data_IF_610728648493
#
_entry.id   IF_610728648493
#
_cell.length_a   1.000
_cell.length_b   1.000
_cell.length_c   1.000
_cell.angle_alpha   90.00
_cell.angle_beta   90.00
_cell.angle_gamma   90.00
#
_symmetry.space_group_name_H-M   'P 1'
#
loop_
_entity.id
_entity.type
_entity.pdbx_description
1 polymer ?
#
# COMPACT_ATOMS: atom_id res chain seq x y z
N UNK A 1 -2.56 13.60 -9.94
CA UNK A 1 -2.48 14.08 -8.59
C UNK A 1 -3.67 12.84 -7.36
N UNK A 2 -3.04 12.32 -7.08
CA UNK A 2 -4.13 11.48 -5.96
C UNK A 2 -4.96 12.20 -5.40
N UNK A 3 -6.56 11.57 -4.64
CA UNK A 3 -7.32 12.20 -4.39
C UNK A 3 -6.85 12.86 -3.08
N UNK A 4 -6.08 12.73 -2.18
CA UNK A 4 -5.22 13.12 -1.03
C UNK A 4 -4.41 14.60 -1.26
N UNK A 5 -4.21 14.90 -2.34
CA UNK A 5 -3.31 15.80 -2.92
C UNK A 5 -4.16 16.83 -3.71
N UNK A 6 -5.35 16.64 -4.24
CA UNK A 6 -6.63 17.30 -4.73
C UNK A 6 -7.40 17.95 -3.48
N UNK A 7 -7.29 17.18 -2.43
CA UNK A 7 -8.56 17.14 -0.98
C UNK A 7 -8.14 18.00 -0.42
N UNK A 8 -6.62 18.33 -0.11
CA UNK A 8 -6.02 19.82 0.66
C UNK A 8 -5.79 21.02 -0.23
N UNK A 9 -5.85 20.80 -1.64
CA UNK A 9 -6.07 22.02 -2.73
C UNK A 9 -7.64 22.77 -2.19
N UNK A 10 -8.54 21.75 -2.88
CA UNK A 10 -9.97 22.22 -2.23
C UNK A 10 -9.96 23.00 -0.74
N UNK A 11 -9.58 22.31 0.08
CA UNK A 11 -9.73 22.83 1.69
C UNK A 11 -8.67 24.48 1.82
N UNK A 12 -7.89 24.36 0.80
CA UNK A 12 -6.55 25.67 0.44
C UNK A 12 -7.68 26.53 -0.13
N UNK A 13 -8.68 26.93 -0.68
CA UNK A 13 -9.50 27.48 -1.67
C UNK A 13 -10.30 27.95 -0.91
N UNK A 14 -11.12 27.41 0.35
CA UNK A 14 -12.19 28.00 1.35
C UNK A 14 -11.36 28.25 3.19
N UNK A 15 -10.06 27.74 3.31
CA UNK A 15 -9.08 27.76 4.32
C UNK A 15 -8.32 29.28 3.57
N UNK A 16 -8.19 30.19 4.85
CA UNK A 16 -7.12 31.47 4.76
C UNK A 16 -5.72 31.19 4.56
N UNK A 17 -5.25 30.76 3.22
CA UNK A 17 -4.06 30.56 2.63
C UNK A 17 -3.02 31.67 3.78
N UNK A 18 -2.12 30.64 4.56
CA UNK A 18 -1.12 31.68 5.56
C UNK A 18 0.34 31.07 4.93
N UNK A 19 1.41 31.33 5.67
CA UNK A 19 2.83 30.71 5.39
C UNK A 19 2.87 28.85 6.02
N UNK A 20 1.88 28.48 6.67
CA UNK A 20 1.78 27.12 6.81
C UNK A 20 1.12 26.24 6.01
N UNK A 21 0.50 27.26 5.11
CA UNK A 21 -0.40 26.28 4.28
C UNK A 21 -0.08 25.39 3.14
N UNK A 22 1.31 25.35 2.85
CA UNK A 22 2.07 24.41 2.61
C UNK A 22 2.24 23.34 2.87
N UNK A 23 2.85 23.51 4.48
CA UNK A 23 3.59 22.51 5.20
C UNK A 23 2.89 21.58 5.92
N UNK A 24 1.49 22.31 5.32
CA UNK A 24 0.21 21.31 6.35
C UNK A 24 -0.40 20.62 5.12
N UNK A 25 -0.29 21.00 4.11
CA UNK A 25 -0.85 20.46 3.05
C UNK A 25 -0.21 19.49 1.90
N UNK A 26 1.15 19.34 2.17
CA UNK A 26 2.08 18.59 1.06
C UNK A 26 2.20 16.95 1.85
N UNK A 27 2.29 16.25 0.92
CA UNK A 27 2.57 15.09 1.50
C UNK A 27 4.10 14.80 1.30
N UNK A 28 5.03 15.31 0.69
CA UNK A 28 6.63 15.49 1.12
C UNK A 28 6.63 16.06 2.90
N UNK A 29 6.16 17.34 2.99
CA UNK A 29 6.10 17.57 4.68
C UNK A 29 5.54 16.96 5.71
N UNK A 30 4.60 16.01 5.52
CA UNK A 30 4.28 15.08 6.67
C UNK A 30 5.01 14.24 6.82
N UNK A 31 5.89 13.54 5.29
CA UNK A 31 6.97 12.61 6.09
C UNK A 31 8.55 13.75 6.90
N UNK A 32 8.44 14.53 6.03
CA UNK A 32 9.75 15.47 6.73
C UNK A 32 9.28 15.72 8.16
N UNK A 33 8.07 15.99 8.53
CA UNK A 33 7.55 16.38 9.68
C UNK A 33 7.68 15.29 10.74
N UNK A 34 7.42 14.18 10.72
CA UNK A 34 7.84 13.05 11.53
C UNK A 34 9.33 12.59 11.34
N UNK A 35 10.10 13.24 10.48
CA UNK A 35 11.93 13.32 10.75
C UNK A 35 12.50 14.28 11.46
N UNK A 36 12.14 15.73 11.14
CA UNK A 36 11.97 17.05 12.07
C UNK A 36 11.74 16.65 13.53
N UNK A 37 10.56 15.86 14.30
CA UNK A 37 9.93 15.84 15.28
C UNK A 37 10.49 15.03 16.06
N UNK A 38 10.79 13.92 15.31
CA UNK A 38 11.81 12.54 15.96
C UNK A 38 13.10 12.61 15.90
N UNK A 39 13.82 13.84 15.17
CA UNK A 39 15.37 14.16 15.38
C UNK A 39 15.79 12.80 13.96
N UNK A 40 15.16 12.43 13.53
CA UNK A 40 15.52 11.43 12.10
C UNK A 40 16.36 11.75 11.17
N UNK A 41 17.51 11.53 11.31
CA UNK A 41 18.31 11.83 9.47
C UNK A 41 18.28 10.83 7.90
N UNK A 42 17.98 10.10 8.54
CA UNK A 42 17.84 8.57 7.44
C UNK A 42 16.74 9.19 6.60
N UNK A 43 16.59 8.48 5.67
CA UNK A 43 15.77 8.59 4.64
C UNK A 43 14.43 9.02 4.59
N UNK A 44 13.73 10.11 4.39
CA UNK A 44 12.67 10.33 4.26
C UNK A 44 11.66 10.38 2.62
N UNK A 45 10.80 9.95 2.53
CA UNK A 45 10.13 9.45 1.05
C UNK A 45 8.76 9.32 1.19
N UNK A 46 8.17 10.38 0.68
CA UNK A 46 6.85 10.41 0.30
C UNK A 46 6.57 9.07 -0.92
N UNK A 47 5.48 8.72 -0.78
CA UNK A 47 5.35 7.79 -1.68
C UNK A 47 3.59 7.85 -2.10
N UNK A 48 3.32 7.81 -3.91
CA UNK A 48 1.76 8.03 -3.77
C UNK A 48 1.80 7.49 -5.26
N UNK A 49 0.74 5.78 -4.89
CA UNK A 49 0.75 4.93 -6.04
C UNK A 49 -0.23 4.58 -6.06
N UNK A 50 -1.76 5.45 -5.44
CA UNK A 50 -2.75 5.00 -5.18
C UNK A 50 -3.28 3.96 -3.87
N UNK A 51 -4.28 3.21 -4.00
CA UNK A 51 -4.72 2.19 -3.23
C UNK A 51 -3.22 1.21 -2.56
N UNK A 52 -2.56 1.14 -3.69
CA UNK A 52 -1.15 0.29 -3.36
C UNK A 52 0.11 0.99 -2.41
N UNK A 53 0.00 2.22 -2.55
CA UNK A 53 0.65 3.22 -1.68
C UNK A 53 1.46 2.50 -0.05
N UNK A 54 0.57 1.92 0.79
CA UNK A 54 1.22 1.27 2.20
C UNK A 54 1.85 0.37 1.99
N UNK A 55 1.91 -0.82 0.77
CA UNK A 55 2.45 -2.07 0.66
C UNK A 55 4.17 -1.28 -0.19
N UNK A 56 3.87 -0.20 -1.25
CA UNK A 56 4.77 0.25 -1.90
C UNK A 56 5.79 0.98 -0.69
N UNK A 57 5.36 1.34 0.34
CA UNK A 57 6.09 2.36 1.41
C UNK A 57 6.44 1.21 2.37
N UNK A 58 6.06 0.08 2.16
CA UNK A 58 6.94 -1.13 2.76
C UNK A 58 8.02 -1.84 2.06
N UNK A 59 7.70 -1.90 1.01
CA UNK A 59 8.65 -2.40 0.10
C UNK A 59 10.12 -1.46 0.05
N UNK A 60 10.04 0.01 -0.09
CA UNK A 60 10.78 0.55 -0.02
C UNK A 60 11.98 0.33 1.24
N UNK A 61 10.98 0.83 2.20
CA UNK A 61 11.99 0.28 3.85
C UNK A 61 12.78 -0.82 3.99
N UNK A 62 11.99 -2.06 3.17
CA UNK A 62 12.61 -3.46 2.86
C UNK A 62 13.78 -3.04 2.41
N UNK A 63 13.95 -2.56 1.13
CA UNK A 63 15.07 -2.19 0.51
C UNK A 63 15.89 -1.52 0.95
N UNK A 64 15.63 0.02 1.54
CA UNK A 64 16.24 0.44 2.97
C UNK A 64 17.06 0.16 3.29
N UNK A 65 16.49 -1.08 4.57
CA UNK A 65 16.71 -1.62 5.29
C UNK A 65 18.17 -2.70 4.59
N UNK A 66 17.71 -3.50 3.57
CA UNK A 66 18.56 -4.96 2.81
C UNK A 66 19.86 -3.73 2.98
N UNK A 67 19.92 -2.66 1.73
CA UNK A 67 20.99 -1.75 1.41
C UNK A 67 22.03 -1.37 2.51
N UNK A 68 21.06 -0.83 3.57
CA UNK A 68 21.41 -0.63 4.31
C UNK A 68 22.26 1.39 5.05
N UNK A 69 20.83 1.61 4.08
CA UNK A 69 20.76 3.22 3.98
C UNK A 69 20.13 3.61 5.21
N UNK A 70 19.67 2.46 6.62
CA UNK A 70 18.87 2.77 7.47
C UNK A 70 18.80 1.47 8.65
N UNK A 71 19.55 1.43 9.35
CA UNK A 71 18.80 0.19 10.26
C UNK A 71 18.04 0.09 11.37
N UNK A 72 16.84 1.06 11.16
CA UNK A 72 15.32 0.46 11.29
C UNK A 72 14.67 1.98 10.27
N UNK A 73 13.43 1.13 10.11
CA UNK A 73 12.51 1.93 9.23
C UNK A 73 11.22 2.14 10.00
N UNK A 74 10.28 3.41 9.12
CA UNK A 74 9.02 3.32 9.86
C UNK A 74 8.23 3.30 8.03
N UNK A 75 7.13 2.52 7.92
CA UNK A 75 6.45 2.32 6.48
C UNK A 75 4.83 2.45 7.36
N UNK A 76 4.72 4.26 6.58
CA UNK A 76 3.42 4.12 7.29
C UNK A 76 2.15 4.71 5.97
N UNK A 77 1.11 4.66 6.20
CA UNK A 77 0.07 4.63 5.39
C UNK A 77 -1.37 5.34 5.45
N UNK A 78 -1.46 6.51 5.09
CA UNK A 78 -3.06 7.31 5.96
C UNK A 78 -3.75 7.54 4.79
N UNK A 79 -5.19 7.20 5.01
CA UNK A 79 -6.82 7.26 4.03
C UNK A 79 -7.50 8.52 5.50
N UNK A 80 -7.45 9.37 4.58
CA UNK A 80 -8.25 10.32 5.36
C UNK A 80 -8.87 11.05 3.69
N UNK A 81 -10.28 11.31 4.28
CA UNK A 81 -11.71 12.02 3.44
C UNK A 81 -11.77 12.96 3.74
N UNK A 82 -11.35 14.23 3.39
CA UNK A 82 -11.22 15.39 3.80
C UNK A 82 -12.27 16.34 3.20
N UNK A 83 -12.50 15.97 1.89
CA UNK A 83 -13.81 16.43 0.91
C UNK A 83 -15.00 15.48 0.59
N UNK A 84 -16.16 15.89 0.19
CA UNK A 84 -16.80 15.03 -0.56
C UNK A 84 -16.39 14.94 -1.95
N UNK A 85 -15.45 15.70 -2.76
CA UNK A 85 -15.16 15.93 -4.37
C UNK A 85 -15.32 14.57 -4.61
N UNK A 86 -13.85 13.72 -3.89
CA UNK A 86 -12.87 12.44 -4.21
C UNK A 86 -14.35 11.67 -4.24
N UNK A 87 -15.31 11.35 -3.50
CA UNK A 87 -16.27 10.31 -3.27
C UNK A 87 -17.13 10.45 -4.72
N UNK A 88 -17.26 11.91 -5.08
CA UNK A 88 -18.52 12.02 -5.76
C UNK A 88 -18.02 11.62 -7.29
N UNK A 89 -16.21 11.85 -7.51
CA UNK A 89 -15.72 11.30 -8.26
C UNK A 89 -15.58 9.85 -8.65
N UNK A 90 -15.14 9.04 -7.66
CA UNK A 90 -15.10 7.80 -7.59
C UNK A 90 -16.63 7.33 -7.62
N UNK A 91 -17.67 7.90 -7.47
CA UNK A 91 -18.93 7.15 -7.43
C UNK A 91 -19.14 7.48 -9.17
N UNK A 92 -18.95 8.90 -9.79
CA UNK A 92 -19.09 8.87 -10.91
C UNK A 92 -18.33 8.20 -11.70
N UNK A 93 -16.83 7.37 -11.69
CA UNK A 93 -16.34 6.37 -12.43
C UNK A 93 -16.82 4.98 -12.10
N UNK A 94 -17.76 4.69 -10.98
CA UNK A 94 -18.65 3.74 -10.99
C UNK A 94 -17.60 2.88 -9.95
N UNK A 95 -17.05 3.19 -8.94
CA UNK A 95 -15.95 2.28 -8.01
C UNK A 95 -16.82 2.17 -6.64
N UNK A 96 -17.41 3.16 -6.50
CA UNK A 96 -17.96 2.89 -5.19
C UNK A 96 -19.70 2.57 -5.44
N UNK A 97 -19.90 1.38 -4.10
CA UNK A 97 -20.89 0.66 -3.99
C UNK A 97 -22.20 1.30 -3.54
N UNK A 98 -23.19 1.24 -4.97
CA UNK A 98 -24.28 1.97 -4.45
C UNK A 98 -25.36 1.44 -3.37
N UNK A 99 -24.77 0.04 -2.87
CA UNK A 99 -25.19 -0.51 -1.77
C UNK A 99 -24.61 -0.58 -0.36
N UNK A 100 -23.98 1.01 -0.45
CA UNK A 100 -22.64 1.25 0.51
C UNK A 100 -21.97 -0.54 1.22
N UNK A 101 -21.76 -1.32 0.37
CA UNK A 101 -20.90 -2.57 1.27
C UNK A 101 -20.14 -3.01 0.48
N UNK A 102 -19.18 -3.20 0.56
CA UNK A 102 -18.29 -3.78 -0.18
C UNK A 102 -18.01 -5.19 -0.21
N UNK A 103 -18.91 -6.26 -1.24
CA UNK A 103 -19.09 -7.65 -1.09
C UNK A 103 -18.04 -7.96 -1.78
N UNK A 104 -16.69 -8.70 -1.26
CA UNK A 104 -15.92 -9.31 -2.02
C UNK A 104 -15.84 -10.60 -2.46
N UNK A 105 -15.67 -10.87 -3.79
CA UNK A 105 -16.12 -12.23 -4.43
C UNK A 105 -17.35 -12.89 -4.98
N UNK A 106 -18.07 -12.01 -4.33
CA UNK A 106 -19.71 -12.48 -4.11
C UNK A 106 -20.64 -12.02 -5.70
N UNK A 107 -21.03 -12.47 -5.92
CA UNK A 107 -21.93 -12.36 -7.65
C UNK A 107 -22.92 -11.34 -7.39
N UNK A 108 -22.98 -10.36 -6.39
CA UNK A 108 -23.76 -8.98 -6.38
C UNK A 108 -22.82 -7.93 -5.92
N UNK A 109 -21.51 -8.78 -6.38
CA UNK A 109 -20.41 -7.62 -6.07
C UNK A 109 -20.65 -6.06 -7.05
N UNK A 110 -20.51 -5.01 -6.44
CA UNK A 110 -21.09 -3.59 -6.95
C UNK A 110 -20.18 -2.26 -6.95
N UNK A 111 -19.00 -2.57 -6.61
CA UNK A 111 -17.84 -1.51 -5.91
C UNK A 111 -17.61 -1.79 -4.21
N UNK A 112 -16.61 -0.89 -3.78
CA UNK A 112 -16.13 -0.67 -2.69
C UNK A 112 -16.53 0.61 -1.86
N UNK A 113 -16.57 0.23 -0.89
CA UNK A 113 -16.86 1.28 0.36
C UNK A 113 -15.44 1.83 0.41
N UNK A 114 -15.65 3.42 0.52
CA UNK A 114 -13.84 3.94 1.08
C UNK A 114 -14.01 4.34 2.58
N UNK A 115 -12.66 3.79 3.25
CA UNK A 115 -12.58 3.82 4.47
C UNK A 115 -11.35 4.67 4.99
N UNK A 116 -11.45 5.26 5.60
CA UNK A 116 -10.28 5.76 6.49
C UNK A 116 -9.67 5.26 7.43
N UNK A 117 -7.92 5.14 7.42
CA UNK A 117 -7.44 4.95 8.60
C UNK A 117 -5.68 4.99 8.34
N UNK A 118 -5.19 5.30 9.80
CA UNK A 118 -3.49 5.05 9.76
C UNK A 118 -2.89 3.83 9.97
N UNK A 119 -2.16 3.22 9.22
CA UNK A 119 -1.06 2.20 9.77
C UNK A 119 0.29 2.30 9.94
N UNK A 120 0.85 2.02 10.74
CA UNK A 120 2.63 1.98 10.44
C UNK A 120 2.99 0.89 11.09
N UNK A 121 3.66 0.33 10.33
CA UNK A 121 5.06 -0.36 10.67
C UNK A 121 6.39 -0.16 10.71
N UNK A 122 7.04 -0.20 12.19
CA UNK A 122 8.29 -0.56 12.39
C UNK A 122 9.10 -2.01 12.34
N UNK A 123 10.32 -1.38 11.29
CA UNK A 123 10.94 -2.49 10.83
C UNK A 123 12.49 -2.33 11.03
N UNK A 124 12.99 -3.70 11.23
CA UNK A 124 14.33 -3.50 11.44
C UNK A 124 15.06 -4.98 10.37
N UNK A 125 16.35 -4.98 10.11
CA UNK A 125 16.71 -6.00 9.40
C UNK A 125 16.91 -7.31 10.78
N UNK A 126 16.84 -8.84 10.69
CA UNK A 126 16.63 -9.52 11.17
C UNK A 126 17.75 -9.92 11.86
N UNK A 127 19.03 -9.72 10.89
CA UNK A 127 20.51 -10.10 11.26
C UNK A 127 21.31 -8.69 11.78
N UNK A 128 20.70 -7.74 12.36
CA UNK A 128 21.17 -6.66 13.60
C UNK A 128 21.22 -6.98 14.74
N UNK A 129 20.07 -8.22 14.76
CA UNK A 129 19.71 -8.45 16.02
C UNK A 129 20.25 -9.85 16.50
N UNK A 130 21.06 -10.45 15.47
CA UNK A 130 21.45 -12.40 15.76
C UNK A 130 23.31 -11.95 15.95
N UNK A 131 23.76 -10.99 17.09
CA UNK A 131 25.12 -11.63 17.46
C UNK A 131 25.00 -12.70 18.17
N UNK A 132 23.69 -12.99 18.70
CA UNK A 132 24.16 -14.67 19.71
C UNK A 132 22.62 -15.65 18.90
N UNK A 133 22.56 -16.77 18.72
CA UNK A 133 22.00 -17.56 18.20
C UNK A 133 20.61 -17.90 18.33
N UNK A 134 19.77 -17.10 18.38
CA UNK A 134 18.54 -17.08 18.46
C UNK A 134 17.42 -16.46 16.93
N UNK A 135 17.45 -17.25 16.01
CA UNK A 135 16.51 -16.51 15.29
C UNK A 135 14.89 -16.24 15.49
N UNK A 136 14.79 -16.58 16.43
CA UNK A 136 13.80 -15.88 17.44
C UNK A 136 13.87 -14.96 18.41
N UNK A 137 14.62 -14.04 18.05
CA UNK A 137 15.15 -12.65 19.09
C UNK A 137 14.86 -11.60 19.01
N UNK A 138 13.46 -11.28 18.44
CA UNK A 138 13.29 -9.95 18.54
C UNK A 138 11.84 -10.01 19.60
N UNK A 139 11.83 -9.82 20.62
CA UNK A 139 10.97 -9.83 21.98
C UNK A 139 9.43 -9.65 21.74
N UNK A 140 9.71 -8.47 20.40
CA UNK A 140 8.17 -7.47 20.16
C UNK A 140 7.99 -7.98 18.71
N UNK A 141 9.01 -8.62 17.97
CA UNK A 141 8.57 -8.99 16.85
C UNK A 141 6.99 -9.48 16.25
N UNK A 142 6.01 -8.73 15.93
CA UNK A 142 4.95 -9.14 15.07
C UNK A 142 5.09 -10.38 13.87
N UNK A 143 5.88 -10.54 13.48
CA UNK A 143 5.24 -10.75 12.03
C UNK A 143 7.31 -10.81 11.03
N UNK A 144 7.65 -11.14 10.71
CA UNK A 144 8.89 -11.38 9.39
C UNK A 144 8.51 -11.10 8.16
N UNK A 145 9.17 -10.08 7.43
CA UNK A 145 8.40 -9.72 6.17
C UNK A 145 9.48 -10.96 5.20
N UNK A 146 9.28 -12.14 4.54
CA UNK A 146 10.28 -12.72 3.56
C UNK A 146 11.26 -12.06 2.31
N UNK A 147 9.97 -11.63 1.52
CA UNK A 147 10.08 -11.16 0.69
C UNK A 147 8.56 -10.29 0.21
N UNK A 148 9.29 -9.26 -0.99
CA UNK A 148 8.06 -8.07 -1.53
C UNK A 148 8.34 -8.21 -2.63
N UNK A 149 7.42 -7.54 -3.52
CA UNK A 149 7.34 -7.53 -5.24
C UNK A 149 6.46 -6.47 -5.82
N UNK A 150 7.06 -5.63 -6.71
CA UNK A 150 6.63 -4.32 -7.49
C UNK A 150 6.59 -4.54 -9.12
N UNK A 151 5.42 -4.14 -9.90
CA UNK A 151 5.14 -4.54 -11.11
C UNK A 151 4.61 -3.08 -11.37
N UNK A 152 4.37 -2.71 -12.63
CA UNK A 152 3.00 -2.48 -13.23
C UNK A 152 2.50 -3.17 -14.88
N UNK A 153 1.24 -3.29 -14.32
CA UNK A 153 0.26 -3.75 -15.53
C UNK A 153 0.81 -3.23 -17.21
N UNK A 154 1.31 -1.87 -17.09
CA UNK A 154 1.85 -2.02 -18.62
C UNK A 154 0.26 -1.45 -19.10
N UNK A 155 0.68 -2.03 -20.49
CA UNK A 155 -0.71 -1.58 -21.34
C UNK A 155 -1.80 -2.54 -21.14
N UNK A 156 -3.06 -2.63 -21.12
CA UNK A 156 -4.75 -3.42 -20.59
C UNK A 156 -5.35 -2.77 -21.45
N UNK A 157 -6.72 -3.38 -21.65
CA UNK A 157 -7.81 -3.14 -21.86
C UNK A 157 -8.52 -1.28 -21.59
N UNK A 158 -7.92 -1.34 -20.67
CA UNK A 158 -7.67 0.27 -20.53
C UNK A 158 -7.05 0.90 -19.06
N UNK A 159 -6.87 2.01 -18.90
CA UNK A 159 -5.79 2.70 -17.72
C UNK A 159 -6.19 2.34 -16.93
N UNK A 160 -7.61 1.94 -15.99
CA UNK A 160 -8.16 1.14 -14.93
C UNK A 160 -8.19 -0.35 -15.07
N UNK A 161 -8.30 -0.74 -15.77
CA UNK A 161 -8.33 -2.39 -15.88
C UNK A 161 -7.38 -3.30 -15.27
N UNK A 162 -7.86 -4.31 -14.52
CA UNK A 162 -6.38 -4.83 -13.82
C UNK A 162 -6.04 -5.86 -15.25
N UNK A 163 -4.81 -6.56 -14.59
CA UNK A 163 -4.07 -7.86 -15.70
C UNK A 163 -3.81 -8.98 -14.57
N UNK A 164 -4.52 -9.72 -15.13
CA UNK A 164 -3.65 -11.43 -14.35
C UNK A 164 -2.55 -11.63 -15.04
N UNK A 165 -2.00 -11.60 -15.89
CA UNK A 165 -0.34 -11.64 -16.24
C UNK A 165 0.53 -10.96 -15.09
N UNK A 166 0.10 -9.60 -15.09
CA UNK A 166 0.66 -8.80 -14.18
C UNK A 166 0.62 -9.05 -12.15
N UNK A 167 -0.61 -9.54 -12.28
CA UNK A 167 -0.79 -10.01 -10.69
C UNK A 167 -0.04 -11.76 -10.62
N UNK A 168 0.08 -12.68 -11.77
CA UNK A 168 0.74 -13.65 -11.18
C UNK A 168 2.49 -12.70 -11.44
N UNK A 169 3.08 -12.12 -12.07
CA UNK A 169 4.34 -11.82 -12.21
C UNK A 169 4.69 -11.09 -10.96
N UNK A 170 3.76 -10.17 -9.97
CA UNK A 170 4.01 -9.60 -8.97
C UNK A 170 3.91 -10.45 -7.63
N UNK A 171 3.10 -11.28 -7.75
CA UNK A 171 3.08 -12.41 -7.15
C UNK A 171 4.66 -13.58 -7.35
N UNK A 172 4.88 -13.74 -7.94
CA UNK A 172 6.27 -14.89 -8.42
C UNK A 172 7.51 -13.91 -8.15
N UNK A 173 7.45 -12.52 -8.35
CA UNK A 173 8.52 -11.47 -7.82
C UNK A 173 9.07 -11.85 -6.53
N UNK A 174 7.61 -11.48 -5.96
CA UNK A 174 7.72 -11.50 -4.05
C UNK A 174 7.91 -13.07 -3.71
N UNK A 175 7.31 -14.13 -4.21
CA UNK A 175 8.20 -15.17 -3.97
C UNK A 175 9.81 -15.61 -4.19
N UNK A 176 10.10 -15.70 -5.38
CA UNK A 176 11.65 -15.38 -5.55
C UNK A 176 12.34 -14.40 -4.12
N UNK A 177 11.97 -12.99 -4.26
CA UNK A 177 12.54 -12.51 -3.27
C UNK A 177 12.47 -13.04 -1.71
N UNK A 178 11.26 -13.86 -1.25
CA UNK A 178 11.23 -14.65 -0.45
C UNK A 178 12.27 -16.03 -0.23
N UNK A 179 12.40 -16.02 -1.16
CA UNK A 179 12.95 -17.66 -1.47
C UNK A 179 12.69 -18.53 -0.89
N UNK A 180 11.00 -18.27 -1.64
CA UNK A 180 9.93 -19.25 -0.93
C UNK A 180 8.95 -19.46 -2.02
N UNK A 181 8.51 -20.78 -1.76
CA UNK A 181 7.90 -21.39 -3.32
C UNK A 181 6.20 -21.12 -2.94
N UNK A 182 5.31 -20.72 -3.72
CA UNK A 182 4.23 -20.37 -3.79
C UNK A 182 3.47 -21.50 -2.63
N UNK A 183 3.27 -22.72 -3.03
CA UNK A 183 2.92 -24.07 -2.58
C UNK A 183 3.03 -23.43 -1.04
N UNK A 184 4.22 -23.56 -0.60
CA UNK A 184 4.18 -22.93 0.94
C UNK A 184 3.32 -21.72 1.87
N UNK A 185 2.63 -20.83 0.69
CA UNK A 185 1.58 -20.49 1.43
C UNK A 185 0.92 -20.48 2.50
N UNK A 186 0.15 -20.28 3.47
CA UNK A 186 -1.03 -20.72 3.82
C UNK A 186 -2.15 -19.99 3.32
N UNK A 187 -2.51 -18.81 3.37
CA UNK A 187 -3.24 -17.86 3.23
C UNK A 187 -2.98 -16.64 2.83
N UNK A 188 -3.73 -15.77 1.42
CA UNK A 188 -3.64 -14.58 0.72
C UNK A 188 -4.46 -13.89 1.05
N UNK A 189 -4.00 -12.63 1.72
CA UNK A 189 -4.90 -11.64 1.82
C UNK A 189 -4.65 -10.60 0.09
N UNK A 190 -6.03 -10.99 0.40
CA UNK A 190 -6.39 -10.23 -1.22
C UNK A 190 -6.38 -8.81 -1.31
N UNK A 191 -6.44 -8.18 -2.27
CA UNK A 191 -6.83 -6.59 -2.69
C UNK A 191 -8.55 -6.40 -2.59
N UNK A 192 -9.37 -7.66 -3.48
CA UNK A 192 -10.43 -7.84 -3.43
C UNK A 192 -11.09 -6.49 -3.35
N UNK A 193 -11.60 -5.69 -4.66
CA UNK A 193 -11.80 -4.42 -4.53
C UNK A 193 -13.36 -4.46 -4.37
N UNK A 194 -13.97 -5.66 -4.53
CA UNK A 194 -15.62 -5.90 -4.41
C UNK A 194 -16.35 -5.14 -5.93
N UNK A 195 -15.25 -5.47 -6.78
CA UNK A 195 -15.76 -5.05 -7.99
C UNK A 195 -15.46 -6.59 -9.59
N UNK A 196 -16.55 -7.00 -9.62
CA UNK A 196 -16.51 -8.70 -9.83
C UNK A 196 -15.76 -8.88 -10.92
N UNK A 197 -15.25 -8.08 -12.02
CA UNK A 197 -14.31 -8.47 -13.09
C UNK A 197 -12.99 -8.29 -12.24
N UNK A 198 -12.79 -7.65 -10.98
CA UNK A 198 -10.96 -7.37 -10.93
C UNK A 198 -11.08 -8.84 -9.69
N UNK A 199 -11.77 -8.63 -8.61
CA UNK A 199 -12.13 -10.30 -8.11
C UNK A 199 -11.99 -11.35 -8.15
N UNK A 200 -12.83 -11.70 -9.84
CA UNK A 200 -12.76 -12.96 -10.84
C UNK A 200 -11.40 -13.02 -10.98
N UNK A 201 -10.43 -11.66 -11.38
CA UNK A 201 -9.39 -12.31 -12.16
C UNK A 201 -7.94 -12.38 -10.79
N UNK A 202 -8.29 -11.41 -9.55
CA UNK A 202 -7.38 -11.66 -8.77
C UNK A 202 -7.62 -13.45 -8.16
N UNK A 203 -8.83 -13.82 -8.31
CA UNK A 203 -8.72 -15.34 -7.52
C UNK A 203 -8.34 -16.15 -8.77
N UNK A 204 -8.17 -16.11 -10.08
CA UNK A 204 -8.02 -16.70 -11.19
C UNK A 204 -6.21 -16.70 -11.19
N UNK A 205 -6.05 -15.74 -11.02
CA UNK A 205 -4.65 -15.26 -11.32
C UNK A 205 -3.24 -15.98 -9.95
N UNK A 206 -4.60 -16.14 -8.48
CA UNK A 206 -3.72 -16.77 -7.68
C UNK A 206 -3.91 -17.91 -7.37
N UNK A 207 -5.50 -18.56 -8.30
CA UNK A 207 -5.47 -20.18 -8.03
C UNK A 207 -4.75 -20.60 -9.30
N UNK A 208 -3.97 -20.18 -10.41
CA UNK A 208 -3.31 -20.77 -11.41
C UNK A 208 -2.05 -20.79 -10.56
N UNK A 209 -1.41 -20.17 -10.17
CA UNK A 209 -0.24 -20.36 -9.42
C UNK A 209 -0.10 -21.82 -7.93
N UNK A 210 -1.00 -21.70 -7.96
CA UNK A 210 -1.33 -22.96 -6.68
C UNK A 210 -1.39 -24.37 -7.79
N UNK A 211 -1.97 -24.49 -8.71
CA UNK A 211 -2.13 -25.61 -9.17
C UNK A 211 -0.58 -26.18 -9.92
N UNK A 212 0.32 -25.68 -9.86
CA UNK A 212 1.78 -26.20 -10.81
C UNK A 212 2.52 -26.26 -9.78
#
# INVERSE_FOLDING_TARGET
MSGQQQDWHFMSGEAKINKHTWASSSISALVSRCSYGLHFTGPAVAIDTGESSGLIASDAAVRALREGACQTAFASSASWISNPYELITLCAAGFISKSGQTRVFDETSDGYTKGEGVVTLLLRRHKDELKDQDLRAVPDARGLILGSGVNNKGQSSSLGSPSGPAIQDVIGRASRDANSPIFLMDTIEASASGDKLSDQMELMAVASLRCK
#
